data_IF_919537780385
#
_entry.id   IF_919537780385
#
_cell.length_a   1.000
_cell.length_b   1.000
_cell.length_c   1.000
_cell.angle_alpha   90.00
_cell.angle_beta   90.00
_cell.angle_gamma   90.00
#
_symmetry.space_group_name_H-M   'P 1'
#
loop_
_entity.id
_entity.type
_entity.pdbx_description
1 polymer ?
#
# COMPACT_ATOMS: atom_id res chain seq x y z
N UNK A 1 -17.34 -18.70 -29.23
CA UNK A 1 -16.99 -18.32 -29.09
C UNK A 1 -15.43 -17.90 -28.94
N UNK A 2 -15.09 -17.07 -30.53
CA UNK A 2 -13.27 -16.27 -30.41
C UNK A 2 -12.98 -15.70 -28.93
N UNK A 3 -11.96 -16.09 -28.37
CA UNK A 3 -11.35 -15.06 -27.09
C UNK A 3 -11.10 -14.01 -27.88
N UNK A 4 -10.56 -13.35 -29.07
CA UNK A 4 -10.56 -12.07 -29.83
C UNK A 4 -11.50 -10.84 -29.78
N UNK A 5 -13.02 -12.03 -30.20
CA UNK A 5 -13.71 -11.61 -30.08
C UNK A 5 -14.17 -11.07 -28.72
N UNK A 6 -14.68 -11.78 -27.74
CA UNK A 6 -14.83 -11.09 -26.65
C UNK A 6 -13.82 -10.42 -25.66
N UNK A 7 -12.41 -9.97 -26.37
CA UNK A 7 -11.94 -9.33 -25.54
C UNK A 7 -11.58 -7.53 -26.24
N UNK A 8 -12.13 -8.01 -27.85
CA UNK A 8 -12.59 -6.96 -28.64
C UNK A 8 -13.56 -6.02 -27.85
N UNK A 9 -14.99 -7.14 -27.44
CA UNK A 9 -15.79 -6.27 -27.17
C UNK A 9 -15.62 -5.59 -25.66
N UNK A 10 -15.35 -6.60 -24.86
CA UNK A 10 -14.82 -6.23 -23.54
C UNK A 10 -13.90 -4.40 -23.16
N UNK A 11 -12.99 -4.32 -24.32
CA UNK A 11 -11.85 -2.81 -24.72
C UNK A 11 -13.08 -1.91 -24.97
N UNK A 12 -14.23 -2.33 -26.32
CA UNK A 12 -15.24 -1.25 -26.48
C UNK A 12 -16.22 -1.03 -25.37
N UNK A 13 -16.50 -1.57 -24.88
CA UNK A 13 -17.28 -1.72 -23.92
C UNK A 13 -16.71 -0.51 -22.37
N UNK A 14 -15.57 -1.10 -22.15
CA UNK A 14 -14.85 -0.10 -21.20
C UNK A 14 -14.87 1.50 -21.91
N UNK A 15 -14.44 1.45 -23.11
CA UNK A 15 -14.45 2.65 -23.76
C UNK A 15 -15.82 3.19 -24.00
N UNK A 16 -16.75 2.73 -24.06
CA UNK A 16 -18.09 3.44 -24.58
C UNK A 16 -18.41 3.81 -22.89
N UNK A 17 -18.21 3.20 -22.11
CA UNK A 17 -18.67 3.79 -20.11
C UNK A 17 -17.95 4.43 -20.02
N UNK A 18 -16.76 4.95 -20.51
CA UNK A 18 -15.83 5.79 -20.03
C UNK A 18 -14.31 5.70 -19.15
N UNK A 19 -14.84 3.87 -19.12
CA UNK A 19 -13.76 3.33 -17.69
C UNK A 19 -12.12 2.96 -18.51
N UNK A 20 -12.51 3.02 -19.85
CA UNK A 20 -10.91 2.74 -19.95
C UNK A 20 -9.79 3.62 -19.34
N UNK A 21 -8.77 3.26 -19.19
CA UNK A 21 -7.56 3.71 -18.73
C UNK A 21 -6.43 4.01 -19.68
N UNK A 22 -6.16 5.59 -19.83
CA UNK A 22 -5.08 5.94 -20.57
C UNK A 22 -3.92 5.75 -20.01
N UNK A 23 -2.82 5.55 -20.39
CA UNK A 23 -1.47 5.38 -19.46
C UNK A 23 -0.80 6.51 -20.03
N UNK A 24 -0.51 7.59 -19.38
CA UNK A 24 0.55 8.83 -19.47
C UNK A 24 1.85 8.19 -20.14
N UNK A 25 2.45 8.54 -20.91
CA UNK A 25 3.89 8.22 -20.93
C UNK A 25 5.08 9.42 -20.55
N UNK A 26 5.57 9.07 -19.48
CA UNK A 26 6.43 10.60 -18.79
C UNK A 26 7.58 9.53 -18.18
N UNK A 27 8.61 10.78 -18.64
CA UNK A 27 10.01 10.60 -18.21
C UNK A 27 9.81 11.73 -17.54
N UNK A 28 10.49 11.51 -15.54
CA UNK A 28 10.62 12.58 -15.12
C UNK A 28 12.45 13.08 -15.66
N UNK A 29 12.05 14.17 -15.17
CA UNK A 29 13.74 15.10 -14.92
C UNK A 29 13.74 15.10 -13.50
N UNK A 30 15.38 14.48 -13.79
CA UNK A 30 16.09 14.47 -12.68
C UNK A 30 16.61 16.30 -12.15
N UNK A 31 16.72 16.16 -11.09
CA UNK A 31 16.39 17.55 -10.15
C UNK A 31 15.46 19.10 -10.70
N UNK A 32 14.22 18.56 -11.22
CA UNK A 32 13.33 19.54 -11.97
C UNK A 32 11.82 18.63 -11.27
N UNK A 33 11.79 17.98 -10.64
CA UNK A 33 10.52 17.79 -9.57
C UNK A 33 9.02 18.83 -9.23
N UNK A 34 8.79 19.32 -9.55
CA UNK A 34 7.62 18.06 -10.11
C UNK A 34 7.27 17.70 -11.49
N UNK A 35 8.32 18.32 -12.41
CA UNK A 35 8.29 18.69 -14.36
C UNK A 35 8.80 17.24 -14.64
N UNK A 36 7.66 16.82 -15.93
CA UNK A 36 8.24 16.15 -16.60
C UNK A 36 7.74 15.42 -17.85
N UNK A 37 8.41 15.27 -18.44
CA UNK A 37 8.22 15.24 -20.34
C UNK A 37 7.10 14.15 -20.30
N UNK A 38 5.37 14.75 -20.98
CA UNK A 38 5.03 13.54 -21.38
C UNK A 38 5.17 13.24 -22.91
N UNK A 39 5.39 12.60 -23.26
CA UNK A 39 5.81 11.33 -24.83
C UNK A 39 4.19 11.10 -25.36
N UNK A 40 4.21 11.70 -26.71
CA UNK A 40 2.83 10.78 -27.14
C UNK A 40 2.60 10.77 -28.66
N UNK A 41 1.82 10.37 -29.42
CA UNK A 41 1.75 10.56 -30.65
C UNK A 41 2.01 11.95 -31.19
N UNK A 42 2.87 12.23 -31.93
CA UNK A 42 3.37 13.52 -32.20
C UNK A 42 4.73 14.34 -31.75
N UNK A 43 4.70 14.04 -30.72
CA UNK A 43 6.13 14.73 -29.74
C UNK A 43 6.37 14.14 -28.56
N UNK A 44 6.57 15.47 -28.20
CA UNK A 44 6.46 16.07 -26.34
C UNK A 44 6.20 16.85 -25.96
N UNK A 45 5.40 16.88 -25.03
CA UNK A 45 5.47 18.17 -24.06
C UNK A 45 5.99 18.23 -22.79
N UNK A 46 6.51 19.03 -21.70
CA UNK A 46 6.44 19.69 -20.59
C UNK A 46 5.45 19.53 -19.86
N UNK A 47 5.01 18.64 -18.81
CA UNK A 47 3.80 18.62 -18.16
C UNK A 47 4.96 18.98 -16.44
N UNK A 48 3.69 19.05 -15.32
CA UNK A 48 3.96 19.12 -13.96
C UNK A 48 3.13 17.98 -13.47
N UNK A 49 3.72 17.13 -12.15
CA UNK A 49 2.62 16.15 -12.49
C UNK A 49 2.36 16.57 -11.20
N UNK A 50 1.35 16.39 -10.87
CA UNK A 50 0.38 16.72 -9.23
C UNK A 50 0.22 15.45 -8.78
N UNK A 51 -0.45 13.99 -9.25
CA UNK A 51 -0.53 12.44 -8.65
C UNK A 51 0.25 12.32 -8.24
N UNK A 52 1.73 12.32 -8.34
CA UNK A 52 3.31 11.78 -7.50
C UNK A 52 2.50 11.02 -6.26
N UNK A 53 3.25 10.22 -6.43
CA UNK A 53 2.96 9.27 -4.63
C UNK A 53 4.91 9.57 -4.40
N UNK A 54 6.35 10.46 -4.73
CA UNK A 54 6.56 10.86 -4.33
C UNK A 54 6.39 11.91 -3.80
N UNK A 55 6.12 11.95 -2.65
CA UNK A 55 5.47 13.41 -2.10
C UNK A 55 6.91 14.54 -1.63
N UNK A 56 8.23 14.03 -0.99
CA UNK A 56 8.30 14.34 -0.52
C UNK A 56 10.04 14.79 -1.80
N UNK A 57 9.48 14.16 -2.75
CA UNK A 57 10.61 14.00 -4.24
C UNK A 57 12.03 13.33 -3.88
N UNK A 58 11.95 12.59 -2.69
CA UNK A 58 13.16 11.46 -2.44
C UNK A 58 13.85 10.94 -3.69
N UNK A 59 12.68 10.59 -4.60
CA UNK A 59 13.15 9.48 -5.64
C UNK A 59 14.30 10.15 -6.69
N UNK A 60 14.24 11.97 -6.43
CA UNK A 60 15.25 12.69 -7.22
C UNK A 60 16.22 13.19 -6.15
N UNK A 61 16.22 12.89 -4.72
CA UNK A 61 17.56 13.65 -4.37
C UNK A 61 18.89 12.97 -4.67
N UNK A 62 20.07 14.06 -4.69
CA UNK A 62 21.38 13.29 -4.97
C UNK A 62 21.84 12.09 -4.11
N UNK A 63 21.87 12.44 -2.59
CA UNK A 63 22.18 11.26 -1.66
C UNK A 63 21.11 9.94 -2.21
N UNK A 64 20.29 10.09 -2.44
CA UNK A 64 19.35 8.79 -3.04
C UNK A 64 20.15 8.11 -4.37
N UNK A 65 19.88 8.92 -5.38
CA UNK A 65 20.55 8.48 -6.23
C UNK A 65 21.84 8.24 -6.54
N UNK A 66 22.81 8.99 -5.62
CA UNK A 66 24.25 8.58 -5.67
C UNK A 66 24.52 6.93 -4.89
N UNK A 67 23.93 6.72 -3.68
CA UNK A 67 23.83 5.47 -3.22
C UNK A 67 23.28 4.38 -4.03
N UNK A 68 22.60 4.81 -4.98
CA UNK A 68 22.09 3.70 -5.71
C UNK A 68 22.83 3.34 -6.99
N UNK A 69 24.02 4.14 -7.46
CA UNK A 69 24.41 4.00 -8.41
C UNK A 69 25.41 3.61 -7.50
N UNK A 70 26.49 3.82 -6.30
CA UNK A 70 27.02 2.83 -5.37
C UNK A 70 26.84 1.22 -5.35
N UNK A 71 24.92 0.92 -5.02
CA UNK A 71 24.89 -0.26 -5.07
C UNK A 71 24.51 -1.15 -5.89
N UNK A 72 24.37 -0.19 -7.29
CA UNK A 72 24.02 -0.60 -8.61
C UNK A 72 25.84 -1.51 -9.30
N UNK A 73 26.64 -0.39 -8.73
CA UNK A 73 28.32 -0.46 -9.26
C UNK A 73 28.59 -1.65 -8.31
N UNK A 74 28.25 -2.10 -7.08
CA UNK A 74 28.92 -3.23 -5.99
C UNK A 74 28.21 -4.34 -6.21
N UNK A 75 26.77 -4.07 -6.50
CA UNK A 75 26.10 -5.30 -6.46
C UNK A 75 25.93 -5.96 -7.68
N UNK A 76 25.84 -5.42 -8.96
CA UNK A 76 24.74 -4.95 -10.01
C UNK A 76 23.48 -5.04 -9.56
N UNK A 77 22.19 -5.41 -10.65
CA UNK A 77 20.68 -5.32 -10.75
C UNK A 77 20.25 -6.10 -10.17
N UNK A 78 18.99 -6.21 -9.48
CA UNK A 78 17.98 -7.31 -9.30
C UNK A 78 18.92 -8.29 -7.98
N UNK A 79 17.44 -8.82 -7.14
CA UNK A 79 18.12 -9.61 -6.86
C UNK A 79 18.08 -11.33 -6.92
N UNK A 80 18.32 -11.37 -7.97
CA UNK A 80 19.12 -12.45 -8.26
C UNK A 80 17.89 -14.27 -8.29
N UNK A 81 17.27 -13.98 -7.28
CA UNK A 81 15.60 -14.72 -7.04
C UNK A 81 14.85 -14.26 -5.87
N UNK A 82 13.95 -15.75 -5.59
CA UNK A 82 13.42 -15.00 -4.79
C UNK A 82 14.07 -15.33 -3.08
N UNK A 83 13.26 -14.45 -2.35
CA UNK A 83 14.28 -14.60 -0.51
C UNK A 83 14.57 -15.33 -0.07
N UNK A 84 13.47 -16.63 -0.17
CA UNK A 84 13.34 -17.95 0.18
C UNK A 84 14.96 -18.80 -0.24
N UNK A 85 15.56 -18.19 -1.47
CA UNK A 85 16.81 -18.88 -2.09
C UNK A 85 17.90 -18.27 -1.77
N UNK A 86 17.99 -17.45 -3.03
CA UNK A 86 19.39 -16.62 -3.01
C UNK A 86 18.61 -15.13 -3.15
N UNK A 87 17.91 -14.69 -3.57
CA UNK A 87 17.23 -13.66 -3.36
C UNK A 87 17.16 -12.55 -1.96
N UNK A 88 17.54 -12.99 -1.56
CA UNK A 88 17.80 -11.58 0.18
C UNK A 88 19.16 -11.35 0.38
N UNK A 89 19.59 -9.69 -0.21
CA UNK A 89 20.14 -9.37 -0.35
C UNK A 89 20.99 -8.43 0.91
N UNK A 90 22.37 -8.43 1.20
CA UNK A 90 22.86 -7.53 2.59
C UNK A 90 22.00 -6.07 2.33
N UNK A 91 21.88 -5.55 2.10
CA UNK A 91 20.79 -4.56 1.25
C UNK A 91 19.58 -4.31 2.26
N UNK A 92 18.52 -5.74 1.97
CA UNK A 92 17.44 -6.19 2.27
C UNK A 92 17.42 -5.76 3.65
N UNK A 93 18.27 -6.25 4.28
CA UNK A 93 18.41 -6.78 5.67
C UNK A 93 18.68 -5.39 6.40
N UNK A 94 20.06 -4.78 5.83
CA UNK A 94 19.87 -3.41 6.52
C UNK A 94 18.64 -2.57 6.56
N UNK A 95 18.02 -2.21 5.11
CA UNK A 95 16.92 -1.68 5.33
C UNK A 95 15.71 -2.05 6.14
N UNK A 96 15.23 -3.72 6.43
CA UNK A 96 14.67 -4.11 7.23
C UNK A 96 15.26 -3.39 9.19
N UNK A 97 16.32 -3.43 9.49
CA UNK A 97 16.55 -3.37 10.54
C UNK A 97 16.73 -1.60 10.78
N UNK A 98 16.75 -0.55 9.59
CA UNK A 98 16.70 0.59 9.97
C UNK A 98 15.08 0.77 9.50
N UNK A 99 14.08 0.41 8.96
CA UNK A 99 12.95 0.10 9.15
C UNK A 99 12.13 -0.32 10.76
N UNK A 100 12.97 -1.37 11.24
CA UNK A 100 11.94 -2.19 12.46
C UNK A 100 13.03 -0.44 13.36
N UNK A 101 14.27 -0.21 13.41
CA UNK A 101 14.51 1.06 14.32
C UNK A 101 13.61 2.43 14.08
N UNK A 102 13.02 2.90 13.28
CA UNK A 102 12.52 4.06 12.86
C UNK A 102 10.99 3.95 13.63
N UNK A 103 10.46 2.51 13.38
CA UNK A 103 8.98 1.85 14.12
C UNK A 103 8.89 1.34 15.76
N UNK A 104 10.57 1.49 15.64
CA UNK A 104 10.57 1.29 17.35
C UNK A 104 9.96 -0.28 17.57
N UNK A 105 10.15 -0.86 16.44
CA UNK A 105 9.88 -2.68 16.15
C UNK A 105 10.89 -3.41 16.52
N UNK A 106 10.46 -4.83 16.73
CA UNK A 106 11.14 -6.20 16.81
C UNK A 106 12.15 -6.53 15.50
N UNK A 107 11.08 -6.26 14.60
CA UNK A 107 11.56 -6.32 13.31
C UNK A 107 10.63 -6.24 11.95
N UNK A 108 11.07 -5.60 10.91
CA UNK A 108 10.52 -5.38 9.85
C UNK A 108 10.59 -6.71 8.76
N UNK A 109 9.77 -6.75 7.79
CA UNK A 109 9.49 -7.33 7.11
C UNK A 109 9.69 -6.66 5.48
N UNK A 110 10.15 -6.53 4.21
CA UNK A 110 10.47 -5.65 2.57
C UNK A 110 9.67 -6.95 1.75
N UNK A 111 8.79 -6.24 1.21
CA UNK A 111 7.55 -6.56 0.27
C UNK A 111 8.15 -6.00 -1.23
N UNK A 112 7.52 -6.53 -2.06
CA UNK A 112 7.94 -6.05 -3.53
C UNK A 112 7.20 -4.74 -3.71
N UNK A 113 6.06 -4.30 -3.34
CA UNK A 113 4.98 -3.18 -3.18
C UNK A 113 4.12 -3.16 -2.02
N UNK A 114 3.67 -1.60 -1.31
CA UNK A 114 2.89 -1.94 -0.62
C UNK A 114 1.22 -2.45 -0.67
N UNK A 115 0.66 -2.63 -1.99
CA UNK A 115 -0.11 -3.79 -2.08
C UNK A 115 0.30 -4.98 -1.96
N UNK A 116 1.18 -5.69 -2.08
CA UNK A 116 1.68 -6.71 -1.80
C UNK A 116 1.98 -6.91 -0.45
N UNK A 117 2.71 -6.25 0.34
CA UNK A 117 2.38 -5.92 1.68
C UNK A 117 0.99 -6.42 2.37
N UNK A 118 0.03 -5.14 2.33
CA UNK A 118 -0.97 -5.34 2.51
C UNK A 118 -2.03 -6.44 2.36
N UNK A 119 -2.00 -7.03 1.39
CA UNK A 119 -2.79 -8.33 0.59
C UNK A 119 -1.86 -9.41 1.78
N UNK A 120 -0.75 -9.79 1.61
CA UNK A 120 -0.17 -11.16 1.88
C UNK A 120 -0.44 -11.19 3.59
N UNK A 121 -0.25 -9.61 3.88
CA UNK A 121 -0.40 -9.35 5.51
C UNK A 121 -1.72 -9.99 6.19
N UNK A 122 -2.54 -9.39 5.99
CA UNK A 122 -3.72 -9.47 6.21
C UNK A 122 -4.18 -11.02 5.56
N UNK A 123 -4.42 -11.57 4.88
CA UNK A 123 -4.67 -12.72 3.98
C UNK A 123 -4.06 -13.40 4.71
N UNK A 124 -2.73 -13.49 5.48
CA UNK A 124 -1.81 -14.31 6.22
C UNK A 124 -2.21 -14.01 7.60
N UNK A 125 -2.58 -13.16 8.26
CA UNK A 125 -3.11 -12.81 9.79
C UNK A 125 -4.77 -13.91 10.24
N UNK A 126 -5.20 -13.15 8.87
CA UNK A 126 -7.04 -13.89 8.97
C UNK A 126 -6.86 -14.90 9.22
N UNK A 127 -6.37 -16.02 7.97
CA UNK A 127 -6.19 -17.08 7.79
C UNK A 127 -5.39 -18.24 8.80
N UNK A 128 -4.56 -17.51 9.57
CA UNK A 128 -3.80 -17.69 10.42
C UNK A 128 -4.31 -18.07 11.73
N UNK A 129 -5.13 -16.71 12.77
CA UNK A 129 -5.60 -16.77 13.56
C UNK A 129 -6.91 -17.19 13.35
N UNK A 130 -6.88 -18.73 14.44
CA UNK A 130 -8.14 -18.81 14.72
C UNK A 130 -9.65 -18.43 15.02
N UNK A 131 -10.74 -18.68 14.10
CA UNK A 131 -12.05 -17.62 14.75
C UNK A 131 -11.93 -16.29 14.54
N UNK A 132 -10.76 -15.39 14.16
CA UNK A 132 -10.32 -13.82 13.58
C UNK A 132 -11.42 -13.13 13.41
N UNK A 133 -12.21 -12.42 13.65
CA UNK A 133 -12.81 -11.21 12.55
C UNK A 133 -11.76 -10.47 12.51
N UNK A 134 -11.99 -9.68 11.47
CA UNK A 134 -11.56 -8.59 10.61
C UNK A 134 -12.34 -7.47 10.28
N UNK A 135 -12.31 -6.34 11.10
CA UNK A 135 -13.00 -5.10 11.18
C UNK A 135 -11.97 -4.05 10.06
N UNK A 136 -12.88 -3.51 9.08
CA UNK A 136 -12.18 -2.78 8.17
C UNK A 136 -13.29 -1.54 7.77
N UNK A 137 -12.35 -0.72 7.94
CA UNK A 137 -12.62 0.81 7.09
C UNK A 137 -13.54 0.85 6.26
N UNK A 138 -14.53 1.53 5.97
CA UNK A 138 -15.11 1.55 4.74
C UNK A 138 -14.13 1.86 3.48
N UNK A 139 -13.54 2.89 3.83
CA UNK A 139 -12.36 3.31 2.82
C UNK A 139 -11.07 2.98 2.62
N UNK A 140 -11.36 1.78 3.24
CA UNK A 140 -9.43 1.28 3.20
C UNK A 140 -9.11 0.73 1.59
N UNK A 141 -7.66 0.57 1.02
CA UNK A 141 -7.57 0.89 0.18
C UNK A 141 -7.59 -0.74 -0.29
N UNK A 142 -7.79 -0.91 -2.08
CA UNK A 142 -8.15 -2.19 -2.78
C UNK A 142 -7.14 -3.31 -1.79
N UNK A 143 -6.03 -2.76 -1.75
CA UNK A 143 -5.18 -3.82 -1.54
C UNK A 143 -5.65 -4.26 -0.07
N UNK A 144 -6.13 -3.70 0.92
CA UNK A 144 -6.23 -4.58 2.04
C UNK A 144 -7.82 -5.13 2.37
N UNK A 145 -8.70 -5.08 1.09
CA UNK A 145 -10.10 -5.44 1.03
C UNK A 145 -9.34 -6.55 0.07
N UNK A 146 -8.70 -6.33 -0.65
CA UNK A 146 -7.94 -8.18 -1.58
C UNK A 146 -7.92 -8.87 -0.28
N UNK A 147 -7.03 -8.15 0.47
CA UNK A 147 -6.12 -9.16 1.70
C UNK A 147 -6.96 -9.85 2.56
N UNK A 148 -8.19 -8.92 3.07
CA UNK A 148 -9.11 -9.00 4.18
C UNK A 148 -10.19 -10.48 3.13
N UNK A 149 -10.43 -10.57 1.94
CA UNK A 149 -11.07 -11.51 1.19
C UNK A 149 -10.45 -12.41 1.22
N UNK A 150 -9.13 -12.36 0.90
CA UNK A 150 -8.66 -13.88 0.15
C UNK A 150 -8.10 -14.73 2.01
N UNK A 151 -7.61 -13.78 3.33
CA UNK A 151 -8.28 -14.37 4.34
C UNK A 151 -8.84 -15.43 4.25
N UNK A 152 -10.58 -15.50 4.22
CA UNK A 152 -11.62 -15.93 4.39
C UNK A 152 -11.98 -15.77 5.97
N UNK A 153 -10.92 -15.27 6.56
CA UNK A 153 -11.82 -14.99 7.68
C UNK A 153 -13.31 -13.88 7.93
N UNK A 154 -13.96 -14.64 8.61
CA UNK A 154 -15.42 -12.77 8.79
C UNK A 154 -14.29 -11.64 8.92
N UNK A 155 -15.45 -10.58 8.17
CA UNK A 155 -15.14 -9.50 8.03
C UNK A 155 -16.17 -8.50 8.81
N UNK A 156 -16.17 -7.75 9.55
CA UNK A 156 -16.96 -6.48 9.33
C UNK A 156 -16.88 -5.21 9.12
N UNK A 157 -17.42 -4.13 8.55
CA UNK A 157 -16.55 -2.54 7.78
C UNK A 157 -17.42 -2.12 8.89
N UNK A 158 -16.98 -1.52 9.06
CA UNK A 158 -17.30 -0.09 10.08
C UNK A 158 -17.31 1.33 8.92
N UNK A 159 -17.55 2.58 9.49
CA UNK A 159 -18.15 3.77 8.87
C UNK A 159 -16.84 4.50 8.52
N UNK A 160 -16.48 5.26 7.81
CA UNK A 160 -15.21 5.81 8.05
C UNK A 160 -15.11 6.75 8.69
N UNK A 161 -13.81 6.39 9.64
CA UNK A 161 -13.09 7.64 10.96
C UNK A 161 -14.25 7.43 11.66
N UNK A 162 -15.45 6.46 11.72
CA UNK A 162 -16.34 6.31 13.19
C UNK A 162 -16.00 5.33 14.31
N UNK A 163 -15.08 6.13 14.64
CA UNK A 163 -14.91 5.72 16.36
C UNK A 163 -16.18 4.51 17.11
N UNK A 164 -17.84 5.25 17.20
CA UNK A 164 -18.55 4.63 17.50
C UNK A 164 -19.19 3.53 17.23
N UNK A 165 -19.16 3.64 16.04
CA UNK A 165 -19.34 2.21 14.99
C UNK A 165 -18.58 1.49 15.08
N UNK A 166 -17.30 1.50 15.13
CA UNK A 166 -15.82 0.46 15.52
C UNK A 166 -16.61 0.00 16.94
N UNK A 167 -16.51 1.09 18.01
CA UNK A 167 -16.23 0.88 19.45
C UNK A 167 -18.07 -0.57 19.47
N UNK A 168 -18.80 -0.28 19.02
CA UNK A 168 -20.04 -1.32 18.69
C UNK A 168 -19.67 -2.72 18.23
N UNK A 169 -19.00 -1.89 16.83
CA UNK A 169 -18.74 -3.78 15.64
C UNK A 169 -17.64 -4.37 16.73
N UNK A 170 -16.86 -4.00 18.00
CA UNK A 170 -15.77 -4.80 18.48
C UNK A 170 -16.25 -5.07 19.39
N UNK A 171 -17.50 -4.55 20.29
CA UNK A 171 -18.00 -5.15 21.32
C UNK A 171 -18.96 -6.13 20.49
N UNK A 172 -19.83 -6.41 19.40
CA UNK A 172 -20.60 -7.41 19.10
C UNK A 172 -19.70 -8.58 18.74
N UNK A 173 -18.32 -8.27 18.77
CA UNK A 173 -17.61 -9.79 18.45
C UNK A 173 -17.38 -10.30 19.52
N UNK A 174 -18.00 -10.24 21.16
CA UNK A 174 -17.26 -10.49 22.32
C UNK A 174 -15.70 -11.41 22.38
N UNK A 175 -15.44 -12.43 23.10
CA UNK A 175 -14.17 -12.54 22.73
C UNK A 175 -13.32 -13.40 21.50
N UNK A 176 -13.62 -13.11 20.72
CA UNK A 176 -13.06 -13.95 19.79
C UNK A 176 -11.95 -13.18 19.33
N UNK A 177 -10.92 -13.65 18.66
CA UNK A 177 -9.82 -12.50 18.15
C UNK A 177 -9.87 -11.33 17.14
N UNK A 178 -9.64 -10.54 17.27
CA UNK A 178 -10.04 -9.21 15.99
C UNK A 178 -8.97 -8.66 15.38
N UNK A 179 -8.43 -8.31 14.63
CA UNK A 179 -8.29 -7.51 14.19
C UNK A 179 -8.87 -6.40 13.07
N UNK A 180 -8.12 -4.96 13.95
CA UNK A 180 -8.59 -3.43 13.03
C UNK A 180 -7.80 -3.10 11.83
N UNK A 181 -8.56 -3.08 10.94
CA UNK A 181 -7.58 -2.75 10.09
C UNK A 181 -8.17 -1.03 9.12
N UNK A 182 -7.12 -0.55 9.40
CA UNK A 182 -7.19 0.66 9.11
C UNK A 182 -6.23 1.98 8.27
N UNK A 183 -6.09 2.90 7.63
CA UNK A 183 -5.10 4.07 7.06
C UNK A 183 -4.85 4.52 7.85
N UNK A 184 -3.79 5.58 8.24
CA UNK A 184 -3.21 6.94 9.13
C UNK A 184 -3.72 8.35 8.06
N UNK A 185 -3.47 7.99 6.46
CA UNK A 185 -3.88 8.94 5.66
C UNK A 185 -4.15 8.45 4.90
N UNK A 186 -5.51 8.51 4.31
CA UNK A 186 -6.38 8.20 3.24
C UNK A 186 -6.12 8.22 1.96
N UNK A 187 -5.80 7.49 1.16
CA UNK A 187 -5.09 7.77 -0.61
C UNK A 187 -6.38 8.79 -1.43
N UNK A 188 -7.33 8.58 -1.44
CA UNK A 188 -8.11 9.64 -2.04
C UNK A 188 -8.70 10.59 -1.97
N UNK A 189 -9.21 11.14 -0.60
CA UNK A 189 -9.10 11.95 -0.12
C UNK A 189 -8.40 12.86 0.82
N UNK A 190 -7.50 12.22 1.53
CA UNK A 190 -6.47 12.88 1.95
C UNK A 190 -7.04 13.54 3.75
N UNK A 191 -8.30 12.56 4.22
CA UNK A 191 -8.60 11.92 5.22
C UNK A 191 -7.68 11.91 6.64
N UNK A 192 -7.28 12.05 7.68
CA UNK A 192 -6.34 11.59 8.86
C UNK A 192 -7.78 10.83 9.28
N UNK A 193 -7.31 9.78 10.25
CA UNK A 193 -7.72 8.54 10.62
C UNK A 193 -7.82 9.58 12.14
N UNK A 194 -8.78 9.54 12.98
CA UNK A 194 -8.34 9.84 14.54
C UNK A 194 -7.85 8.84 15.45
N UNK A 195 -6.29 8.43 15.09
CA UNK A 195 -5.31 7.16 15.44
C UNK A 195 -5.68 7.23 16.60
N UNK A 196 -5.58 7.75 18.10
CA UNK A 196 -5.57 7.70 19.19
C UNK A 196 -6.45 6.99 19.38
N UNK A 197 -8.40 7.60 19.14
CA UNK A 197 -9.11 7.28 19.60
C UNK A 197 -9.71 5.76 19.28
N UNK A 198 -9.15 5.86 17.74
CA UNK A 198 -9.39 4.16 17.32
C UNK A 198 -8.25 3.41 18.07
N UNK A 199 -6.93 3.08 18.56
CA UNK A 199 -6.47 2.85 18.94
C UNK A 199 -6.85 2.41 20.84
N UNK A 200 -7.51 3.43 21.53
CA UNK A 200 -8.05 3.57 22.58
C UNK A 200 -9.22 2.41 22.75
N UNK A 201 -10.04 2.63 21.92
CA UNK A 201 -10.78 1.45 21.82
C UNK A 201 -10.52 -0.09 21.22
N UNK A 202 -9.41 0.10 20.66
CA UNK A 202 -8.88 -1.57 20.04
C UNK A 202 -8.29 -1.57 21.29
N UNK A 203 -7.65 -1.33 22.19
CA UNK A 203 -6.86 -1.73 23.53
C UNK A 203 -7.98 -2.05 24.49
N UNK A 204 -8.92 -0.97 24.73
CA UNK A 204 -10.41 -2.09 25.58
C UNK A 204 -10.75 -3.06 25.13
N UNK A 205 -10.97 -3.55 23.94
CA UNK A 205 -11.51 -4.11 23.35
C UNK A 205 -10.41 -5.77 23.42
N UNK A 206 -9.30 -5.45 23.44
CA UNK A 206 -8.12 -6.20 23.16
C UNK A 206 -7.89 -6.82 21.70
N UNK A 207 -7.85 -5.62 20.87
CA UNK A 207 -8.20 -5.47 19.58
C UNK A 207 -6.59 -5.53 19.16
N UNK A 208 -6.17 -6.38 18.00
CA UNK A 208 -4.94 -5.91 17.34
C UNK A 208 -5.24 -5.29 16.16
N UNK A 209 -4.55 -4.07 16.16
CA UNK A 209 -3.83 -3.66 14.92
C UNK A 209 -3.08 -3.46 13.78
N UNK A 210 -4.04 -2.82 12.39
CA UNK A 210 -3.10 -2.98 11.52
C UNK A 210 -3.79 -1.49 10.99
N UNK A 211 -2.23 -1.17 11.05
CA UNK A 211 -2.34 0.42 10.27
C UNK A 211 -1.39 0.84 9.29
N UNK A 212 -2.28 1.05 8.05
CA UNK A 212 -1.31 1.84 6.63
C UNK A 212 -0.79 3.06 6.72
N UNK A 213 0.40 3.18 6.80
CA UNK A 213 1.20 4.49 6.81
C UNK A 213 1.48 5.11 5.21
N UNK A 214 1.33 4.24 4.38
CA UNK A 214 1.83 4.73 3.14
C UNK A 214 1.75 6.10 2.48
N UNK A 215 0.99 6.55 2.80
CA UNK A 215 0.64 7.94 2.85
C UNK A 215 1.31 8.98 3.99
N UNK A 216 1.82 8.46 4.65
CA UNK A 216 2.13 9.08 5.62
C UNK A 216 3.06 9.48 6.32
N UNK A 217 3.92 8.81 6.63
CA UNK A 217 5.40 8.71 6.74
C UNK A 217 6.59 9.62 6.17
N UNK A 218 6.86 10.54 7.22
CA UNK A 218 7.85 11.22 6.18
C UNK A 218 7.26 12.91 6.03
N UNK A 219 5.67 12.46 6.12
CA UNK A 219 5.10 14.28 6.11
C UNK A 219 4.38 14.68 6.85
N UNK A 220 4.45 14.20 8.70
CA UNK A 220 4.00 14.84 9.68
C UNK A 220 4.93 14.01 10.75
#
# INVERSE_FOLDING_TARGET
>A
MSFDHFFKNQLEQLKQDGNYRYFADLERKTGKFPQATNHFEGGTRDVTVWCSNDYLGMGQHPAVIAAMQEAVGRCGTGAGGTRNISGTNHDHLLLEGELADLHGKEAALLFTSGYVSNWTTLATLGAKIPNAVILSDSENHASMIEGIRHSKAEKMIWAHNDVQDLDRKLTACGDRPKIVAFESVYSMDGDIAPIAAILDVCEKHGAFTYLDEVHAVGMY
#
